data_IF_721262777191
#
_entry.id   IF_721262777191
#
_cell.length_a   1.000
_cell.length_b   1.000
_cell.length_c   1.000
_cell.angle_alpha   90.00
_cell.angle_beta   90.00
_cell.angle_gamma   90.00
#
_symmetry.space_group_name_H-M   'P 1'
#
loop_
_entity.id
_entity.type
_entity.pdbx_description
1 polymer ?
#
# COMPACT_ATOMS: atom_id res chain seq x y z
N UNK A 1 -5.85 -54.06 50.64
CA UNK A 1 -5.10 -54.54 49.55
C UNK A 1 -4.86 -53.59 48.28
N UNK A 2 -3.74 -53.25 48.08
CA UNK A 2 -3.00 -52.53 46.63
C UNK A 2 -3.23 -50.87 47.46
N UNK A 3 -3.00 -49.91 48.26
CA UNK A 3 -1.90 -49.16 47.74
C UNK A 3 -1.61 -48.62 46.57
N UNK A 4 -1.85 -47.55 46.03
CA UNK A 4 -1.35 -46.52 44.98
C UNK A 4 -0.64 -45.25 45.90
N UNK A 5 0.03 -45.03 45.42
CA UNK A 5 1.10 -43.99 45.31
C UNK A 5 0.81 -42.34 45.20
N UNK A 6 1.34 -41.92 45.91
CA UNK A 6 0.73 -40.64 45.05
C UNK A 6 1.92 -39.91 43.63
N UNK A 7 1.21 -39.77 42.65
CA UNK A 7 2.04 -39.84 41.79
C UNK A 7 2.41 -37.85 41.45
N UNK A 8 3.53 -38.15 42.13
CA UNK A 8 4.56 -36.37 42.17
C UNK A 8 4.22 -35.60 41.02
N UNK A 9 3.20 -34.78 40.59
CA UNK A 9 3.21 -33.27 39.77
C UNK A 9 3.85 -32.83 39.99
N UNK A 10 5.06 -32.72 39.78
CA UNK A 10 6.10 -31.49 39.50
C UNK A 10 5.62 -30.84 39.11
N UNK A 11 5.60 -29.79 39.41
CA UNK A 11 5.04 -27.94 38.96
C UNK A 11 6.25 -27.84 38.04
N UNK A 12 6.55 -27.98 36.42
CA UNK A 12 6.90 -27.63 35.77
C UNK A 12 6.30 -26.15 35.47
N UNK A 13 6.63 -25.54 36.39
CA UNK A 13 6.51 -23.82 35.94
C UNK A 13 7.58 -23.12 34.96
N UNK A 14 7.85 -23.97 33.99
CA UNK A 14 9.23 -23.68 32.59
C UNK A 14 8.61 -21.94 32.95
N UNK A 15 9.69 -21.86 33.39
CA UNK A 15 10.65 -20.41 33.66
C UNK A 15 10.24 -19.55 32.19
N UNK A 16 9.18 -19.00 31.93
CA UNK A 16 9.22 -17.76 30.42
C UNK A 16 9.44 -16.95 31.32
N UNK A 17 10.94 -16.67 31.45
CA UNK A 17 11.85 -15.63 32.11
C UNK A 17 12.77 -15.52 31.06
N UNK A 18 13.08 -15.54 29.81
CA UNK A 18 13.78 -14.95 29.11
C UNK A 18 13.03 -14.30 27.43
N UNK A 19 12.87 -12.77 28.09
CA UNK A 19 12.42 -11.85 27.31
C UNK A 19 13.24 -11.73 26.57
N UNK A 20 13.58 -12.56 25.04
CA UNK A 20 14.63 -12.87 23.88
C UNK A 20 14.27 -11.25 23.48
N UNK A 21 14.76 -10.16 24.17
CA UNK A 21 15.14 -8.82 23.77
C UNK A 21 16.21 -8.89 22.84
N UNK A 22 16.51 -10.32 22.01
CA UNK A 22 17.83 -9.99 21.34
C UNK A 22 17.02 -9.79 19.39
N UNK A 23 16.06 -9.89 19.82
CA UNK A 23 15.42 -10.02 18.32
C UNK A 23 15.50 -8.11 17.57
N UNK A 24 15.66 -7.25 18.53
CA UNK A 24 15.53 -5.87 18.29
C UNK A 24 16.61 -5.36 17.66
N UNK A 25 17.53 -5.35 17.97
CA UNK A 25 19.17 -5.49 17.73
C UNK A 25 19.33 -5.86 16.18
N UNK A 26 19.01 -6.60 16.03
CA UNK A 26 19.29 -7.50 14.71
C UNK A 26 18.59 -7.14 13.33
N UNK A 27 17.31 -6.51 14.18
CA UNK A 27 16.07 -5.59 12.90
C UNK A 27 16.70 -3.97 12.17
N UNK A 28 16.98 -3.52 13.64
CA UNK A 28 17.51 -1.86 13.49
C UNK A 28 18.73 -2.41 12.65
N UNK A 29 20.01 -3.19 12.73
CA UNK A 29 21.22 -3.38 12.00
C UNK A 29 20.71 -3.96 10.84
N UNK A 30 19.77 -4.67 10.59
CA UNK A 30 19.48 -5.01 9.21
C UNK A 30 18.95 -3.51 8.44
N UNK A 31 18.40 -2.90 8.81
CA UNK A 31 17.96 -1.74 8.34
C UNK A 31 18.73 -0.94 8.54
N UNK A 32 19.85 -0.71 8.41
CA UNK A 32 20.47 0.23 8.12
C UNK A 32 21.64 0.06 7.00
N UNK A 33 21.96 -1.29 7.49
CA UNK A 33 22.38 -2.13 6.31
C UNK A 33 21.88 -1.71 5.08
N UNK A 34 20.38 -2.11 5.08
CA UNK A 34 19.59 -1.70 3.52
C UNK A 34 19.65 -0.56 3.05
N UNK A 35 19.53 0.54 3.95
CA UNK A 35 19.55 2.19 4.13
C UNK A 35 20.54 2.36 3.28
N UNK A 36 21.72 2.17 3.63
CA UNK A 36 23.29 2.44 3.21
C UNK A 36 23.24 1.90 2.11
N UNK A 37 23.06 0.70 1.65
CA UNK A 37 22.88 -0.25 0.21
C UNK A 37 21.93 0.61 -0.20
N UNK A 38 21.01 1.23 -0.35
CA UNK A 38 19.63 1.66 -1.03
C UNK A 38 20.41 3.27 -1.97
N UNK A 39 20.95 3.93 -0.66
CA UNK A 39 21.53 4.97 -0.51
C UNK A 39 22.97 5.07 -1.56
N UNK A 40 24.31 4.11 -1.53
CA UNK A 40 24.70 3.60 -2.09
C UNK A 40 24.40 3.24 -3.62
N UNK A 41 23.39 2.91 -4.19
CA UNK A 41 22.94 1.97 -5.62
C UNK A 41 22.09 3.82 -6.22
N UNK A 42 21.42 4.42 -4.73
CA UNK A 42 21.16 5.89 -5.88
C UNK A 42 21.89 6.81 -6.21
N UNK A 43 23.49 6.44 -5.33
CA UNK A 43 24.68 7.43 -5.92
C UNK A 43 24.80 7.24 -6.94
N UNK A 44 25.37 5.76 -7.09
CA UNK A 44 25.33 5.11 -8.19
C UNK A 44 24.84 5.31 -9.64
N UNK A 45 23.25 5.24 -9.62
CA UNK A 45 22.26 5.65 -10.48
C UNK A 45 22.69 7.17 -11.43
N UNK A 46 22.71 8.16 -10.26
CA UNK A 46 22.68 9.71 -10.10
C UNK A 46 24.27 10.16 -11.20
N UNK A 47 25.31 9.06 -10.84
CA UNK A 47 26.59 8.72 -11.97
C UNK A 47 26.56 7.69 -12.66
N UNK A 48 25.32 7.81 -13.54
CA UNK A 48 25.05 6.93 -14.60
C UNK A 48 25.05 5.21 -14.58
N UNK A 49 25.58 4.93 -13.62
CA UNK A 49 25.71 3.61 -13.59
C UNK A 49 24.36 2.58 -13.02
N UNK A 50 23.58 2.43 -14.00
CA UNK A 50 22.31 2.01 -13.59
C UNK A 50 22.86 0.26 -13.64
N UNK A 51 23.61 -0.31 -13.77
CA UNK A 51 23.75 -1.73 -13.59
C UNK A 51 23.17 -2.29 -11.95
N UNK A 52 23.46 -1.39 -11.52
CA UNK A 52 22.66 -2.07 -9.78
C UNK A 52 20.91 -1.18 -9.45
N UNK A 53 20.63 -0.29 -10.33
CA UNK A 53 19.15 -0.16 -10.13
C UNK A 53 18.42 -1.47 -10.56
N UNK A 54 17.36 -1.86 -9.22
CA UNK A 54 16.23 -2.61 -9.83
C UNK A 54 15.23 -1.71 -10.32
N UNK A 55 15.59 -1.58 -11.58
CA UNK A 55 14.41 -1.32 -12.52
C UNK A 55 13.49 -2.01 -12.35
N UNK A 56 12.40 -2.26 -11.57
CA UNK A 56 11.28 -2.72 -11.85
C UNK A 56 10.32 -2.24 -12.54
N UNK A 57 10.34 -2.96 -13.72
CA UNK A 57 8.84 -2.59 -14.57
C UNK A 57 7.37 -3.39 -14.52
N UNK A 58 6.63 -2.23 -14.28
CA UNK A 58 5.18 -2.55 -13.69
C UNK A 58 4.39 -2.29 -14.90
N UNK A 59 4.30 -3.46 -15.19
CA UNK A 59 3.17 -3.60 -16.57
C UNK A 59 1.72 -3.37 -16.18
N UNK A 60 1.23 -2.22 -16.48
CA UNK A 60 0.02 -1.33 -16.16
C UNK A 60 -1.00 -2.13 -17.96
N UNK A 61 -1.92 -2.82 -16.60
CA UNK A 61 -3.04 -3.23 -17.54
C UNK A 61 -3.58 -2.16 -18.73
N UNK A 62 -3.70 -2.87 -20.00
CA UNK A 62 -3.75 -1.93 -20.99
C UNK A 62 -5.36 -1.70 -21.30
N UNK A 63 -5.84 -2.83 -20.69
CA UNK A 63 -7.89 -2.57 -20.95
C UNK A 63 -8.36 -2.86 -19.02
N UNK A 64 -8.81 -1.64 -18.83
CA UNK A 64 -9.72 -1.70 -18.08
C UNK A 64 -11.10 -1.78 -17.67
N UNK A 65 -11.59 -2.77 -17.38
CA UNK A 65 -13.11 -2.42 -17.28
C UNK A 65 -14.04 -1.43 -16.30
N UNK A 66 -14.14 -0.30 -16.71
CA UNK A 66 -14.29 0.83 -15.70
C UNK A 66 -15.35 0.87 -14.76
N UNK A 67 -16.43 0.06 -15.94
CA UNK A 67 -17.96 -0.01 -15.27
C UNK A 67 -18.13 -1.56 -14.85
N UNK A 68 -17.48 -2.46 -14.41
CA UNK A 68 -16.89 -3.68 -13.90
C UNK A 68 -16.23 -3.43 -12.49
N UNK A 69 -15.36 -2.33 -12.47
CA UNK A 69 -14.91 -1.88 -11.41
C UNK A 69 -15.88 -1.23 -10.88
N UNK A 70 -16.35 -0.34 -11.05
CA UNK A 70 -17.31 0.57 -10.10
C UNK A 70 -18.44 0.01 -9.62
N UNK A 71 -19.06 -1.18 -10.02
CA UNK A 71 -20.18 -2.11 -10.06
C UNK A 71 -20.06 -3.09 -8.75
N UNK A 72 -18.61 -3.46 -9.28
CA UNK A 72 -17.98 -4.30 -8.05
C UNK A 72 -18.17 -3.68 -6.61
N UNK A 73 -17.67 -2.16 -6.45
CA UNK A 73 -17.34 -1.66 -5.34
C UNK A 73 -19.37 -0.83 -5.06
N UNK A 74 -20.21 -1.50 -5.97
CA UNK A 74 -21.65 -1.01 -5.78
C UNK A 74 -21.75 0.85 -5.80
N UNK A 75 -21.38 1.04 -6.73
CA UNK A 75 -21.24 2.60 -6.58
C UNK A 75 -21.59 3.22 -7.61
N UNK A 76 -22.30 4.43 -7.83
CA UNK A 76 -23.09 4.62 -9.18
C UNK A 76 -22.30 5.63 -9.52
N UNK A 77 -22.44 5.88 -10.85
CA UNK A 77 -21.34 6.97 -11.91
C UNK A 77 -20.76 8.13 -11.23
N UNK A 78 -22.27 9.37 -10.29
CA UNK A 78 -21.73 10.54 -9.92
C UNK A 78 -21.26 9.86 -8.64
N UNK A 79 -21.33 8.81 -8.12
CA UNK A 79 -20.72 8.55 -6.24
C UNK A 79 -19.05 8.09 -7.01
N UNK A 80 -18.93 6.94 -7.81
CA UNK A 80 -17.53 6.57 -8.16
C UNK A 80 -16.55 7.93 -8.79
N UNK A 81 -17.28 8.86 -9.73
CA UNK A 81 -16.43 10.24 -10.25
C UNK A 81 -16.32 11.15 -9.23
N UNK A 82 -17.17 11.55 -8.35
CA UNK A 82 -16.82 12.63 -6.88
C UNK A 82 -16.02 11.48 -6.65
N UNK A 83 -15.58 10.58 -5.56
CA UNK A 83 -15.02 10.10 -4.55
C UNK A 83 -13.51 9.74 -5.45
N UNK A 84 -13.39 9.49 -6.52
CA UNK A 84 -11.91 9.40 -6.96
C UNK A 84 -11.89 10.45 -7.68
N UNK A 85 -12.45 11.59 -7.99
CA UNK A 85 -11.72 13.14 -8.49
C UNK A 85 -11.92 13.03 -10.06
N UNK A 86 -12.88 11.76 -10.83
CA UNK A 86 -13.19 11.67 -12.08
C UNK A 86 -14.45 12.75 -12.30
N UNK A 87 -13.95 13.41 -13.74
CA UNK A 87 -15.17 13.73 -14.41
C UNK A 87 -16.77 13.06 -14.82
N UNK A 88 -17.69 13.34 -14.09
CA UNK A 88 -18.89 12.37 -14.53
C UNK A 88 -18.81 12.33 -16.46
N UNK A 89 -19.12 12.88 -16.95
CA UNK A 89 -18.93 13.30 -18.49
C UNK A 89 -17.64 12.02 -18.98
N UNK A 90 -16.59 12.23 -18.26
CA UNK A 90 -14.42 11.29 -18.71
C UNK A 90 -15.42 9.57 -18.70
N UNK A 91 -15.99 9.29 -17.12
CA UNK A 91 -16.39 7.97 -16.70
C UNK A 91 -17.00 7.50 -17.62
N UNK A 92 -18.16 8.46 -17.75
CA UNK A 92 -19.14 7.69 -18.89
C UNK A 92 -19.04 7.74 -20.29
N UNK A 93 -17.96 8.09 -20.89
CA UNK A 93 -17.12 7.61 -22.06
C UNK A 93 -16.01 6.56 -21.67
N UNK A 94 -15.76 6.37 -20.82
CA UNK A 94 -14.84 4.82 -20.29
C UNK A 94 -15.71 3.82 -20.26
N UNK A 95 -17.05 3.61 -19.69
CA UNK A 95 -18.00 3.06 -19.96
C UNK A 95 -18.86 2.19 -20.44
N UNK A 96 -18.61 3.28 -21.92
CA UNK A 96 -19.42 3.23 -23.23
C UNK A 96 -18.74 2.79 -23.98
N UNK A 97 -17.23 2.52 -24.00
CA UNK A 97 -15.93 2.39 -24.62
C UNK A 97 -15.70 3.85 -25.73
N UNK A 98 -16.04 4.62 -25.68
CA UNK A 98 -15.65 5.93 -26.70
C UNK A 98 -14.42 6.48 -26.30
N UNK A 99 -14.10 6.27 -25.24
CA UNK A 99 -12.54 6.62 -24.84
C UNK A 99 -11.93 5.54 -24.40
N UNK A 100 -10.74 5.37 -24.40
CA UNK A 100 -9.66 4.49 -23.41
C UNK A 100 -9.04 5.63 -21.79
N UNK A 101 -9.33 4.70 -20.98
CA UNK A 101 -8.08 5.88 -20.08
C UNK A 101 -7.19 5.49 -20.41
N UNK A 102 -6.18 6.99 -20.13
CA UNK A 102 -4.90 7.66 -20.49
C UNK A 102 -4.27 6.75 -19.39
N UNK A 103 -2.70 7.11 -19.68
CA UNK A 103 -1.75 5.69 -18.61
C UNK A 103 -1.99 6.48 -16.88
N UNK A 104 -2.02 7.44 -16.71
CA UNK A 104 -2.01 7.97 -15.12
C UNK A 104 -3.28 7.31 -14.86
N UNK A 105 -4.50 7.49 -15.40
CA UNK A 105 -5.94 7.05 -14.84
C UNK A 105 -5.94 5.44 -15.03
N UNK A 106 -5.57 4.63 -15.90
CA UNK A 106 -5.38 3.03 -15.48
C UNK A 106 -4.13 2.83 -14.37
N UNK A 107 -3.41 3.49 -14.33
CA UNK A 107 -2.26 3.04 -13.02
C UNK A 107 -3.45 3.41 -11.74
N UNK A 108 -4.27 4.75 -11.85
CA UNK A 108 -5.49 4.95 -10.32
C UNK A 108 -6.34 4.10 -10.57
N UNK A 109 -6.38 3.56 -11.53
CA UNK A 109 -7.53 2.51 -11.64
C UNK A 109 -7.52 1.07 -11.11
N UNK A 110 -6.39 0.60 -11.78
CA UNK A 110 -5.41 -0.69 -11.10
C UNK A 110 -5.31 -0.21 -9.79
N UNK A 111 -4.87 0.73 -8.80
CA UNK A 111 -4.32 0.96 -7.32
C UNK A 111 -5.98 0.82 -6.93
N UNK A 112 -7.20 1.46 -7.61
CA UNK A 112 -8.55 1.28 -6.69
C UNK A 112 -9.05 -0.12 -7.23
N UNK A 113 -8.84 -0.86 -7.95
CA UNK A 113 -9.38 -1.94 -8.24
C UNK A 113 -8.35 -3.34 -7.27
N UNK A 114 -7.60 -3.09 -6.65
CA UNK A 114 -6.49 -3.78 -5.91
C UNK A 114 -7.13 -3.19 -4.17
N UNK A 115 -7.22 -2.41 -4.33
CA UNK A 115 -6.81 -1.08 -3.02
C UNK A 115 -7.87 0.49 -3.00
N UNK A 116 -8.76 0.12 -2.47
CA UNK A 116 -10.39 1.10 -2.71
C UNK A 116 -9.84 2.19 -1.61
N UNK A 117 -9.69 1.19 -0.39
CA UNK A 117 -9.56 2.22 0.83
C UNK A 117 -8.53 2.88 0.77
N UNK A 118 -7.32 2.45 0.73
CA UNK A 118 -6.18 3.46 0.31
C UNK A 118 -5.94 4.58 -0.20
N UNK A 119 -6.78 4.37 -1.11
CA UNK A 119 -6.74 5.69 -2.21
C UNK A 119 -8.05 6.54 -1.31
N UNK A 120 -8.77 6.01 -1.25
CA UNK A 120 -9.82 6.93 0.02
C UNK A 120 -9.33 7.30 0.97
N UNK A 121 -8.79 6.84 2.06
CA UNK A 121 -7.36 7.39 2.77
C UNK A 121 -6.51 8.19 2.82
N UNK A 122 -6.15 8.17 1.55
CA UNK A 122 -5.30 9.35 0.88
C UNK A 122 -5.65 10.37 0.48
N UNK A 123 -6.82 10.01 -0.04
CA UNK A 123 -7.49 11.95 -0.72
C UNK A 123 -8.06 12.32 0.65
N UNK A 124 -8.93 11.07 1.62
CA UNK A 124 -9.22 12.17 2.85
C UNK A 124 -8.09 12.92 3.71
N UNK A 125 -6.51 12.28 3.89
CA UNK A 125 -5.53 13.02 4.62
C UNK A 125 -5.31 13.98 3.71
N UNK A 126 -5.22 14.33 2.39
CA UNK A 126 -4.65 15.42 1.53
C UNK A 126 -5.51 16.53 1.81
N UNK A 127 -7.70 16.13 1.61
CA UNK A 127 -7.76 16.82 1.70
C UNK A 127 -8.18 17.65 3.24
N UNK A 128 -7.98 16.98 4.25
CA UNK A 128 -7.86 17.65 5.55
C UNK A 128 -6.60 18.48 5.54
N UNK A 129 -5.50 17.96 5.36
CA UNK A 129 -4.28 19.10 5.13
C UNK A 129 -4.65 20.11 4.27
N UNK A 130 -5.76 20.59 3.50
CA UNK A 130 -5.80 21.35 2.45
C UNK A 130 -6.43 22.71 3.26
N UNK A 131 -7.50 22.19 4.27
CA UNK A 131 -9.07 22.64 4.82
C UNK A 131 -7.95 23.10 6.09
N UNK A 132 -6.68 22.79 6.90
CA UNK A 132 -5.90 23.08 7.62
C UNK A 132 -5.40 24.17 7.33
N UNK A 133 -4.95 24.06 6.37
CA UNK A 133 -3.53 25.35 5.93
C UNK A 133 -4.49 26.30 4.32
N UNK A 134 -5.58 26.99 5.44
CA UNK A 134 -5.94 28.31 4.14
C UNK A 134 -5.23 28.85 3.24
N UNK A 135 -4.21 29.05 4.05
CA UNK A 135 -3.23 30.10 3.21
C UNK A 135 -2.03 29.76 2.49
N UNK A 136 -1.58 28.69 1.46
CA UNK A 136 -0.80 28.97 0.89
C UNK A 136 -1.09 29.51 -0.95
N UNK A 137 -1.67 30.22 -1.16
CA UNK A 137 -1.92 31.32 -2.40
C UNK A 137 -0.81 30.80 -3.18
N UNK A 138 -1.62 30.11 -4.30
CA UNK A 138 -0.44 30.01 -5.94
C UNK A 138 -0.22 31.22 -6.06
N UNK A 139 1.00 31.14 -6.12
CA UNK A 139 1.80 32.04 -6.74
C UNK A 139 2.04 31.82 -7.86
#
# INVERSE_FOLDING_TARGET
>A
MQDNGPGSGSAQIAAHSALDYTGGRNEVMDNRHKVVAGLRDAIAYAKGDASRARVTRIDVPQCIDVKKLREGLNMSQPEFALKFGFSLGTLRQWEQGRRAPDGAARVLLTVISHSPKAVEKALETEARRVAVSPNRAVG
#
